data_IF_585097938029
#
_entry.id   IF_585097938029
#
_cell.length_a   1.000
_cell.length_b   1.000
_cell.length_c   1.000
_cell.angle_alpha   90.00
_cell.angle_beta   90.00
_cell.angle_gamma   90.00
#
_symmetry.space_group_name_H-M   'P 1'
#
loop_
_entity.id
_entity.type
_entity.pdbx_description
1 polymer ?
#
# COMPACT_ATOMS: atom_id res chain seq x y z
N UNK A 1 5.66 -8.75 -6.51
CA UNK A 1 4.50 -8.48 -7.98
C UNK A 1 3.83 -9.64 -8.09
N UNK A 2 2.79 -10.13 -7.55
CA UNK A 2 2.30 -11.26 -8.15
C UNK A 2 1.45 -11.09 -8.96
N UNK A 3 2.37 -12.06 -10.25
CA UNK A 3 1.29 -11.98 -11.60
C UNK A 3 -0.02 -12.23 -11.42
N UNK A 4 -1.11 -11.41 -11.30
CA UNK A 4 -2.28 -11.40 -11.62
C UNK A 4 -2.43 -11.89 -13.08
N UNK A 5 -3.36 -13.21 -13.10
CA UNK A 5 -2.98 -13.37 -14.68
C UNK A 5 -4.36 -12.60 -14.95
N UNK A 6 -4.27 -11.77 -16.19
CA UNK A 6 -4.79 -10.75 -16.86
C UNK A 6 -6.26 -11.99 -17.22
N UNK A 7 -6.06 -13.06 -17.59
CA UNK A 7 -7.34 -13.93 -18.31
C UNK A 7 -8.77 -14.03 -17.10
N UNK A 8 -7.61 -14.41 -16.00
CA UNK A 8 -8.50 -14.80 -14.66
C UNK A 8 -9.40 -13.77 -14.31
N UNK A 9 -8.95 -12.25 -13.90
CA UNK A 9 -9.63 -11.26 -13.86
C UNK A 9 -10.70 -10.70 -14.75
N UNK A 10 -10.14 -11.37 -16.08
CA UNK A 10 -11.03 -10.79 -17.30
C UNK A 10 -12.24 -11.18 -16.98
N UNK A 11 -12.41 -13.13 -16.88
CA UNK A 11 -13.18 -13.95 -16.64
C UNK A 11 -14.08 -13.71 -15.51
N UNK A 12 -13.29 -13.38 -14.29
CA UNK A 12 -14.19 -13.27 -13.17
C UNK A 12 -15.35 -11.73 -13.64
N UNK A 13 -14.64 -10.98 -13.91
CA UNK A 13 -15.55 -9.45 -14.09
C UNK A 13 -16.08 -9.55 -14.76
N UNK A 14 -16.10 -10.16 -16.22
CA UNK A 14 -16.69 -10.32 -17.22
C UNK A 14 -17.76 -11.63 -17.28
N UNK A 15 -17.64 -12.88 -16.13
CA UNK A 15 -18.55 -13.63 -16.30
C UNK A 15 -19.22 -13.87 -14.78
N UNK A 16 -18.24 -13.99 -13.97
CA UNK A 16 -18.66 -14.23 -12.62
C UNK A 16 -19.44 -13.43 -11.49
N UNK A 17 -19.52 -11.61 -11.82
CA UNK A 17 -19.96 -11.16 -11.62
C UNK A 17 -21.34 -10.59 -11.85
N UNK A 18 -21.78 -10.75 -12.99
CA UNK A 18 -23.24 -10.31 -13.04
C UNK A 18 -23.97 -11.94 -13.37
N UNK A 19 -23.59 -13.20 -12.91
CA UNK A 19 -23.81 -13.94 -12.23
C UNK A 19 -24.03 -14.38 -11.22
N UNK A 20 -23.30 -13.89 -10.47
CA UNK A 20 -23.61 -13.25 -8.90
C UNK A 20 -24.93 -12.81 -8.85
N UNK A 21 -24.49 -11.01 -9.41
CA UNK A 21 -25.62 -10.20 -9.45
C UNK A 21 -26.94 -10.89 -9.87
N UNK A 22 -27.28 -11.50 -10.33
CA UNK A 22 -28.61 -12.47 -10.89
C UNK A 22 -28.72 -13.41 -9.82
N UNK A 23 -28.19 -14.38 -9.42
CA UNK A 23 -28.52 -15.00 -7.99
C UNK A 23 -28.56 -13.87 -6.70
N UNK A 24 -28.41 -12.76 -6.73
CA UNK A 24 -28.45 -11.68 -5.27
C UNK A 24 -30.00 -10.76 -5.45
N UNK A 25 -29.99 -11.00 -6.83
CA UNK A 25 -31.56 -9.89 -7.24
C UNK A 25 -31.91 -10.72 -8.44
N UNK A 26 -32.21 -12.01 -8.04
CA UNK A 26 -32.98 -13.10 -9.11
C UNK A 26 -34.65 -12.12 -9.96
N UNK A 27 -35.60 -11.77 -8.55
CA UNK A 27 -36.51 -11.01 -8.63
C UNK A 27 -36.26 -9.92 -9.79
N UNK A 28 -35.10 -9.12 -9.97
CA UNK A 28 -35.27 -8.05 -10.63
C UNK A 28 -34.61 -8.33 -11.94
N UNK A 29 -33.71 -9.23 -12.01
CA UNK A 29 -33.28 -9.75 -13.34
C UNK A 29 -34.12 -10.90 -14.01
N UNK A 30 -35.13 -11.25 -13.55
CA UNK A 30 -36.38 -12.02 -14.33
C UNK A 30 -37.29 -10.82 -14.75
N UNK A 31 -37.19 -9.85 -14.23
CA UNK A 31 -38.25 -8.74 -14.75
C UNK A 31 -37.51 -8.48 -16.19
N UNK A 32 -36.01 -7.75 -15.53
CA UNK A 32 -35.20 -6.55 -16.87
C UNK A 32 -34.93 -7.92 -18.01
N UNK A 33 -34.36 -9.32 -17.62
CA UNK A 33 -34.68 -10.20 -18.67
C UNK A 33 -35.74 -10.65 -19.76
N UNK A 34 -37.13 -10.23 -18.62
CA UNK A 34 -38.18 -10.14 -19.86
C UNK A 34 -38.55 -8.89 -20.44
N UNK A 35 -37.91 -7.81 -20.36
CA UNK A 35 -37.84 -6.73 -20.95
C UNK A 35 -36.79 -6.94 -21.95
N UNK A 36 -35.99 -6.92 -22.06
CA UNK A 36 -34.70 -7.99 -22.50
C UNK A 36 -35.22 -8.62 -24.00
N UNK A 37 -36.26 -9.35 -23.67
CA UNK A 37 -37.06 -10.38 -24.52
C UNK A 37 -37.76 -9.75 -25.34
N UNK A 38 -38.80 -9.08 -24.33
CA UNK A 38 -39.73 -8.34 -25.19
C UNK A 38 -39.15 -7.20 -26.41
N UNK A 39 -38.21 -6.57 -26.27
CA UNK A 39 -37.51 -5.38 -26.74
C UNK A 39 -37.00 -6.54 -27.74
N UNK A 40 -36.40 -7.69 -27.78
CA UNK A 40 -35.92 -8.54 -28.75
C UNK A 40 -36.78 -8.83 -29.74
N UNK A 41 -38.29 -9.37 -29.32
CA UNK A 41 -39.22 -10.00 -29.84
C UNK A 41 -39.86 -8.47 -30.38
N UNK A 42 -39.92 -7.68 -30.52
CA UNK A 42 -40.68 -6.25 -31.45
C UNK A 42 -40.02 -5.99 -31.91
N UNK A 43 -38.11 -5.86 -31.87
CA UNK A 43 -37.26 -5.81 -32.94
C UNK A 43 -37.19 -6.83 -34.10
N UNK A 44 -38.01 -8.05 -34.24
CA UNK A 44 -37.96 -8.80 -34.90
C UNK A 44 -39.27 -9.19 -35.60
N UNK A 45 -40.25 -8.55 -34.88
CA UNK A 45 -41.12 -8.64 -35.48
C UNK A 45 -41.63 -7.27 -36.51
N UNK A 46 -41.29 -6.78 -36.22
CA UNK A 46 -41.43 -5.14 -36.85
C UNK A 46 -40.48 -4.95 -37.77
N UNK A 47 -39.08 -6.25 -38.58
CA UNK A 47 -37.99 -6.29 -39.03
C UNK A 47 -37.36 -4.69 -38.83
N UNK A 48 -37.04 -4.18 -37.41
CA UNK A 48 -36.04 -3.13 -37.32
C UNK A 48 -34.63 -3.54 -37.14
N UNK A 49 -34.78 -5.10 -36.23
CA UNK A 49 -33.03 -5.62 -36.88
C UNK A 49 -33.49 -7.07 -36.81
N UNK A 50 -32.73 -7.88 -37.75
CA UNK A 50 -32.41 -9.07 -37.73
C UNK A 50 -32.28 -9.87 -37.04
N UNK A 51 -32.74 -11.00 -36.68
CA UNK A 51 -32.71 -12.02 -35.11
C UNK A 51 -31.60 -12.01 -34.86
N UNK A 52 -29.99 -12.40 -35.37
CA UNK A 52 -28.82 -12.76 -35.43
C UNK A 52 -28.56 -11.31 -34.28
N UNK A 53 -28.65 -10.14 -34.49
CA UNK A 53 -28.14 -8.88 -34.50
C UNK A 53 -28.97 -8.42 -32.71
N UNK A 54 -30.47 -8.68 -33.07
CA UNK A 54 -31.58 -8.23 -32.17
C UNK A 54 -31.02 -9.17 -30.53
N UNK A 55 -31.29 -10.47 -30.83
CA UNK A 55 -30.90 -11.51 -29.74
C UNK A 55 -29.34 -11.44 -29.15
N UNK A 56 -28.38 -11.23 -29.85
CA UNK A 56 -26.92 -10.65 -28.88
C UNK A 56 -27.18 -9.08 -28.06
N UNK A 57 -28.03 -8.43 -28.63
CA UNK A 57 -27.90 -6.98 -28.31
C UNK A 57 -28.88 -7.41 -27.18
N UNK A 58 -30.14 -7.85 -27.16
CA UNK A 58 -30.91 -7.65 -26.08
C UNK A 58 -29.75 -8.34 -24.81
N UNK A 59 -29.23 -9.76 -25.22
CA UNK A 59 -28.44 -10.44 -23.82
C UNK A 59 -27.53 -9.05 -23.50
N UNK A 60 -26.37 -8.30 -24.34
CA UNK A 60 -25.93 -7.48 -24.24
C UNK A 60 -26.32 -6.26 -23.12
N UNK A 61 -27.64 -5.96 -23.22
CA UNK A 61 -28.14 -5.27 -22.70
C UNK A 61 -28.47 -5.85 -21.59
N UNK A 62 -28.96 -6.80 -21.40
CA UNK A 62 -28.91 -7.26 -20.16
C UNK A 62 -27.96 -7.52 -19.29
N UNK A 63 -27.10 -8.04 -19.80
CA UNK A 63 -25.69 -8.22 -19.30
C UNK A 63 -25.18 -6.91 -18.64
N UNK A 64 -24.89 -6.19 -19.13
CA UNK A 64 -24.59 -4.76 -18.70
C UNK A 64 -25.38 -4.42 -17.62
N UNK A 65 -26.72 -4.37 -17.56
CA UNK A 65 -27.61 -4.04 -16.05
C UNK A 65 -26.92 -5.07 -14.99
N UNK A 66 -26.65 -6.33 -15.31
CA UNK A 66 -26.87 -7.08 -14.20
C UNK A 66 -25.14 -6.39 -13.53
N UNK A 67 -24.22 -6.83 -15.03
CA UNK A 67 -23.14 -5.86 -14.17
C UNK A 67 -23.12 -4.29 -13.55
N UNK A 68 -23.86 -3.48 -13.99
CA UNK A 68 -24.32 -2.28 -13.81
C UNK A 68 -24.65 -2.17 -11.92
N UNK A 69 -25.93 -3.28 -11.88
CA UNK A 69 -25.87 -3.52 -10.25
C UNK A 69 -24.89 -4.37 -9.90
N UNK A 70 -24.16 -5.25 -9.88
CA UNK A 70 -23.30 -5.79 -8.71
C UNK A 70 -22.09 -4.39 -8.69
N UNK A 71 -22.10 -3.48 -9.46
CA UNK A 71 -21.08 -2.40 -9.36
C UNK A 71 -22.21 -1.29 -8.26
N UNK A 72 -23.51 -1.28 -8.18
CA UNK A 72 -24.22 -0.65 -7.43
C UNK A 72 -23.87 -1.14 -6.22
N UNK A 73 -24.48 -2.33 -5.64
CA UNK A 73 -24.32 -3.04 -4.26
C UNK A 73 -22.33 -2.79 -3.58
N UNK A 74 -21.66 -2.95 -4.63
CA UNK A 74 -20.19 -2.26 -4.28
C UNK A 74 -20.18 -0.95 -3.87
N UNK A 75 -20.63 -0.30 -4.73
CA UNK A 75 -20.51 1.46 -4.40
C UNK A 75 -21.40 2.23 -3.37
N UNK A 76 -22.52 1.12 -2.84
CA UNK A 76 -23.20 1.53 -1.89
C UNK A 76 -24.47 2.37 -2.47
N UNK A 77 -25.25 3.20 -1.68
CA UNK A 77 -26.15 4.17 -1.81
C UNK A 77 -25.31 5.23 -3.04
N UNK A 78 -25.69 5.10 -3.97
CA UNK A 78 -25.19 6.36 -5.09
C UNK A 78 -26.34 6.65 -5.81
N UNK A 79 -26.00 8.20 -6.60
CA UNK A 79 -27.46 9.00 -7.50
C UNK A 79 -27.08 7.89 -8.28
N UNK A 80 -26.45 7.20 -9.00
CA UNK A 80 -25.92 6.87 -10.21
C UNK A 80 -26.67 5.44 -9.71
N UNK A 81 -26.81 4.44 -9.08
CA UNK A 81 -27.82 3.30 -8.66
C UNK A 81 -29.14 4.02 -8.71
N UNK A 82 -29.21 4.87 -8.03
CA UNK A 82 -30.86 4.94 -8.07
C UNK A 82 -30.73 5.04 -9.50
N UNK A 83 -30.48 6.38 -10.53
CA UNK A 83 -30.87 6.85 -12.10
C UNK A 83 -30.68 4.97 -12.82
N UNK A 84 -29.32 4.39 -11.89
CA UNK A 84 -29.48 2.98 -13.42
C UNK A 84 -30.88 2.05 -13.12
N UNK A 85 -31.34 1.77 -11.54
CA UNK A 85 -32.64 1.35 -11.26
C UNK A 85 -33.66 2.11 -11.98
N UNK A 86 -33.93 3.34 -11.74
CA UNK A 86 -35.35 4.08 -12.45
C UNK A 86 -35.11 3.71 -14.09
N UNK A 87 -33.80 3.83 -14.73
CA UNK A 87 -33.53 3.85 -16.21
C UNK A 87 -34.37 2.49 -16.93
N UNK A 88 -33.89 1.24 -16.09
CA UNK A 88 -34.74 0.04 -16.09
C UNK A 88 -35.51 -0.15 -15.60
N UNK A 89 -36.45 0.48 -14.87
CA UNK A 89 -37.61 0.63 -14.97
C UNK A 89 -38.39 1.05 -15.93
N UNK A 90 -38.09 2.10 -15.86
CA UNK A 90 -38.46 2.63 -17.57
C UNK A 90 -38.40 2.39 -18.57
N UNK A 91 -36.98 1.66 -19.00
CA UNK A 91 -37.12 0.61 -20.32
C UNK A 91 -37.72 -0.37 -20.47
N UNK A 92 -37.99 -1.07 -18.92
CA UNK A 92 -38.84 -1.99 -18.88
C UNK A 92 -40.20 -1.91 -19.61
N UNK A 93 -40.76 -0.65 -18.70
CA UNK A 93 -42.18 -0.25 -19.07
C UNK A 93 -41.97 -0.03 -20.78
N UNK A 94 -41.03 0.99 -20.92
CA UNK A 94 -41.07 1.27 -22.32
C UNK A 94 -41.33 -0.08 -23.77
N UNK A 95 -40.44 -1.10 -23.12
CA UNK A 95 -40.69 -2.08 -24.02
C UNK A 95 -41.59 -3.13 -24.11
N UNK A 96 -41.98 -2.93 -22.44
CA UNK A 96 -43.44 -3.43 -22.12
C UNK A 96 -44.56 -3.06 -23.19
N UNK A 97 -44.54 -2.06 -23.25
CA UNK A 97 -45.88 -0.65 -23.64
C UNK A 97 -46.04 -0.96 -25.54
N UNK A 98 -44.16 -1.11 -26.28
CA UNK A 98 -43.77 -1.52 -27.50
C UNK A 98 -44.47 -3.26 -27.66
N UNK A 99 -44.37 -3.67 -26.91
CA UNK A 99 -44.60 -5.30 -27.30
C UNK A 99 -45.98 -5.60 -27.47
N UNK A 100 -46.25 -5.24 -26.62
CA UNK A 100 -48.26 -5.17 -26.30
C UNK A 100 -48.47 -4.61 -27.56
N UNK A 101 -48.48 -3.26 -28.38
CA UNK A 101 -48.81 -2.28 -29.26
C UNK A 101 -48.48 -3.04 -30.34
N UNK A 102 -47.51 -3.82 -30.78
CA UNK A 102 -46.65 -4.68 -31.55
C UNK A 102 -47.11 -5.89 -31.80
N UNK A 103 -47.76 -6.62 -30.65
CA UNK A 103 -48.56 -7.88 -30.81
C UNK A 103 -49.99 -7.56 -31.32
N UNK A 104 -50.68 -6.53 -31.26
CA UNK A 104 -51.93 -5.89 -31.34
C UNK A 104 -52.10 -5.51 -32.57
N UNK A 105 -50.86 -5.05 -33.46
CA UNK A 105 -50.70 -4.88 -34.50
C UNK A 105 -51.58 -3.34 -34.81
N UNK A 106 -50.93 -2.54 -34.29
CA UNK A 106 -51.75 -0.81 -33.79
C UNK A 106 -50.32 -0.39 -34.27
N UNK A 107 -48.85 -0.64 -34.24
CA UNK A 107 -47.88 -0.35 -34.74
C UNK A 107 -47.59 -1.04 -36.31
N UNK A 108 -47.92 -0.21 -37.36
CA UNK A 108 -47.94 -0.99 -38.97
C UNK A 108 -46.26 -1.35 -39.18
N UNK A 109 -46.36 -2.54 -39.78
CA UNK A 109 -45.05 -3.16 -40.53
C UNK A 109 -43.87 -2.37 -40.67
N UNK A 110 -44.64 -1.27 -41.62
CA UNK A 110 -43.93 0.04 -42.55
C UNK A 110 -44.03 1.10 -41.36
N UNK A 111 -43.51 1.76 -40.77
CA UNK A 111 -44.17 2.71 -39.82
C UNK A 111 -44.19 3.81 -41.34
N UNK A 112 -44.57 5.05 -40.57
CA UNK A 112 -44.27 6.50 -41.86
C UNK A 112 -43.33 7.08 -41.14
N UNK A 113 -42.39 7.81 -41.73
CA UNK A 113 -40.97 8.44 -41.30
C UNK A 113 -40.96 9.23 -39.62
N UNK A 114 -42.01 9.52 -39.77
CA UNK A 114 -42.44 10.50 -37.85
C UNK A 114 -42.13 9.01 -37.40
N UNK A 115 -43.40 8.35 -37.81
CA UNK A 115 -43.39 6.60 -36.69
C UNK A 115 -42.54 6.20 -36.59
N UNK A 116 -41.33 5.71 -37.51
CA UNK A 116 -40.19 5.37 -37.52
C UNK A 116 -39.06 6.50 -36.85
N UNK A 117 -38.83 7.42 -36.58
CA UNK A 117 -38.18 8.34 -35.69
C UNK A 117 -38.57 8.05 -34.54
N UNK A 118 -39.60 8.40 -33.97
CA UNK A 118 -40.01 8.11 -32.68
C UNK A 118 -40.09 7.02 -32.18
N UNK A 119 -39.41 5.72 -32.54
CA UNK A 119 -39.63 4.21 -32.55
C UNK A 119 -38.03 4.07 -32.58
N UNK A 120 -37.31 4.87 -33.26
CA UNK A 120 -35.85 4.33 -33.46
C UNK A 120 -35.55 5.18 -32.01
N UNK A 121 -35.90 6.57 -31.49
CA UNK A 121 -35.86 7.01 -30.50
C UNK A 121 -36.06 6.16 -29.23
N UNK A 122 -37.42 5.45 -29.48
CA UNK A 122 -37.81 4.56 -28.02
C UNK A 122 -36.50 3.87 -27.56
N UNK A 123 -36.25 2.73 -29.03
CA UNK A 123 -34.89 1.87 -28.60
C UNK A 123 -33.43 2.43 -28.22
N UNK A 124 -33.18 3.25 -28.98
CA UNK A 124 -32.04 3.93 -28.57
C UNK A 124 -31.58 4.83 -27.25
N UNK A 125 -32.41 5.81 -27.00
CA UNK A 125 -32.40 6.39 -25.87
C UNK A 125 -32.32 5.70 -24.24
N UNK A 126 -33.08 4.78 -24.14
CA UNK A 126 -33.03 4.27 -22.95
C UNK A 126 -31.86 3.19 -23.31
N UNK A 127 -31.46 2.35 -23.97
CA UNK A 127 -29.83 1.41 -23.95
C UNK A 127 -29.02 2.84 -23.81
N UNK A 128 -29.06 4.01 -24.72
CA UNK A 128 -28.22 5.00 -24.56
C UNK A 128 -28.21 5.47 -22.62
N UNK A 129 -29.36 5.98 -22.18
CA UNK A 129 -29.16 6.36 -20.65
C UNK A 129 -28.63 4.87 -20.07
N UNK A 130 -29.22 3.73 -20.08
CA UNK A 130 -28.91 2.79 -18.98
C UNK A 130 -27.19 2.65 -19.54
N UNK A 131 -26.44 2.52 -20.46
CA UNK A 131 -24.89 2.62 -20.48
C UNK A 131 -23.99 3.70 -20.02
N UNK A 132 -24.64 4.48 -19.69
CA UNK A 132 -24.25 6.21 -19.63
C UNK A 132 -24.49 6.03 -17.80
N UNK A 133 -25.40 5.20 -17.73
CA UNK A 133 -25.30 5.17 -15.62
C UNK A 133 -24.76 4.26 -15.36
N UNK A 134 -24.78 3.17 -16.41
CA UNK A 134 -23.67 2.15 -15.74
C UNK A 134 -22.54 2.59 -15.59
N UNK A 135 -21.85 3.05 -17.16
CA UNK A 135 -20.40 3.48 -17.05
C UNK A 135 -20.00 4.21 -15.71
N UNK A 136 -20.93 5.29 -15.07
CA UNK A 136 -20.52 6.55 -14.44
C UNK A 136 -20.24 5.80 -12.77
N UNK A 137 -21.44 4.77 -13.32
CA UNK A 137 -21.66 3.90 -11.55
C UNK A 137 -20.44 3.06 -11.25
N UNK A 138 -19.68 2.54 -12.60
CA UNK A 138 -17.93 1.88 -12.38
C UNK A 138 -17.16 3.45 -12.12
N UNK A 139 -17.18 4.45 -12.51
CA UNK A 139 -16.11 5.41 -12.20
C UNK A 139 -16.38 5.86 -10.86
N UNK A 140 -17.84 5.81 -10.06
CA UNK A 140 -17.51 5.99 -8.63
C UNK A 140 -17.07 4.93 -8.02
N UNK A 141 -17.20 3.82 -8.54
CA UNK A 141 -16.84 2.68 -7.56
C UNK A 141 -15.15 2.70 -7.62
N UNK A 142 -14.80 2.36 -8.71
CA UNK A 142 -13.17 3.32 -8.88
C UNK A 142 -12.70 4.07 -8.22
N UNK A 143 -13.45 5.25 -7.85
CA UNK A 143 -12.79 6.74 -7.11
C UNK A 143 -13.11 5.90 -5.93
N UNK A 144 -14.41 5.35 -4.93
CA UNK A 144 -14.29 4.81 -4.10
C UNK A 144 -13.21 3.52 -3.67
N UNK A 145 -12.38 3.53 -4.72
CA UNK A 145 -11.32 2.32 -4.44
C UNK A 145 -10.20 2.77 -4.33
N UNK A 146 -9.86 4.08 -4.97
CA UNK A 146 -8.75 4.41 -4.73
C UNK A 146 -8.86 5.72 -3.30
N UNK A 147 -10.02 5.88 -3.15
CA UNK A 147 -10.49 6.42 -2.01
C UNK A 147 -9.76 5.65 -0.59
N UNK A 148 -10.39 4.46 -0.50
CA UNK A 148 -10.22 3.47 0.54
C UNK A 148 -8.87 3.41 0.42
N UNK A 149 -7.53 3.14 -0.73
CA UNK A 149 -6.28 2.57 -0.77
C UNK A 149 -6.11 4.31 -0.13
N UNK A 150 -6.21 4.64 -0.34
CA UNK A 150 -5.06 6.19 0.25
C UNK A 150 -5.79 5.99 1.98
N UNK A 151 -6.99 6.21 2.18
CA UNK A 151 -7.33 5.87 3.59
C UNK A 151 -6.04 4.77 4.31
N UNK A 152 -6.30 3.51 3.43
CA UNK A 152 -5.02 2.34 4.65
C UNK A 152 -3.83 3.07 4.88
N UNK A 153 -3.02 3.53 3.60
CA UNK A 153 -1.73 4.31 3.07
C UNK A 153 -1.88 5.11 4.07
N UNK A 154 -3.02 5.95 4.74
CA UNK A 154 -3.07 7.46 5.56
C UNK A 154 -2.79 6.97 7.05
N UNK A 155 -3.79 5.25 7.25
CA UNK A 155 -4.25 4.97 8.56
C UNK A 155 -2.45 3.84 9.17
N UNK A 156 -1.88 2.98 8.05
CA UNK A 156 -0.23 2.42 7.85
C UNK A 156 0.67 3.86 8.75
N UNK A 157 0.48 5.05 7.97
CA UNK A 157 1.79 5.75 7.91
C UNK A 157 1.31 6.84 9.59
N UNK A 158 -0.05 6.67 10.28
CA UNK A 158 -0.04 7.30 11.47
C UNK A 158 0.36 6.11 12.30
N UNK A 159 -0.16 4.68 12.03
CA UNK A 159 0.21 3.77 13.27
C UNK A 159 2.20 3.88 12.89
N UNK A 160 2.48 3.50 11.82
CA UNK A 160 4.14 3.94 11.77
C UNK A 160 4.60 5.05 12.79
N UNK A 161 4.09 6.13 12.69
CA UNK A 161 4.57 7.50 13.30
C UNK A 161 4.47 6.87 15.08
N UNK A 162 2.85 6.15 15.05
CA UNK A 162 3.05 5.97 16.96
C UNK A 162 4.01 4.81 17.58
N UNK A 163 4.27 4.20 16.44
CA UNK A 163 5.19 2.76 16.80
C UNK A 163 7.20 3.72 16.88
N UNK A 164 7.39 4.58 15.99
CA UNK A 164 8.66 5.19 15.66
C UNK A 164 8.80 6.23 17.47
N UNK A 165 7.28 6.83 17.68
CA UNK A 165 7.14 7.85 18.57
C UNK A 165 7.75 6.76 20.14
N UNK A 166 6.56 5.28 20.29
CA UNK A 166 6.90 4.59 21.32
C UNK A 166 8.47 4.15 21.35
N UNK A 167 9.04 3.97 20.19
CA UNK A 167 10.25 3.83 20.11
C UNK A 167 11.26 4.81 20.77
N UNK A 168 11.06 5.66 20.30
CA UNK A 168 11.89 7.02 20.99
C UNK A 168 11.84 6.96 22.23
N UNK A 169 10.22 7.01 22.71
CA UNK A 169 9.98 6.88 24.35
C UNK A 169 10.77 5.55 25.17
N UNK A 170 10.68 4.55 24.72
CA UNK A 170 11.49 3.39 25.14
C UNK A 170 13.13 3.95 25.12
N UNK A 171 13.75 4.14 23.98
CA UNK A 171 14.94 4.30 23.79
C UNK A 171 15.88 5.44 25.36
N UNK A 172 14.86 6.40 25.21
CA UNK A 172 14.99 7.35 26.35
C UNK A 172 14.95 7.11 27.60
N UNK A 173 14.26 6.26 27.50
CA UNK A 173 14.16 5.17 29.30
C UNK A 173 14.77 4.47 29.64
N UNK A 174 15.46 3.82 28.40
CA UNK A 174 16.98 2.70 28.67
C UNK A 174 18.11 3.78 28.78
N UNK A 175 18.14 4.96 28.12
CA UNK A 175 19.26 5.91 27.94
C UNK A 175 19.37 6.44 29.80
N UNK A 176 17.74 6.63 30.11
CA UNK A 176 18.09 7.49 31.63
C UNK A 176 17.88 5.96 32.32
N UNK A 177 17.74 4.93 32.30
CA UNK A 177 17.92 3.20 33.60
C UNK A 177 20.04 3.25 32.90
N UNK A 178 20.58 3.46 32.21
CA UNK A 178 21.84 3.24 32.05
C UNK A 178 23.12 4.52 32.52
N UNK A 179 22.05 5.65 32.33
CA UNK A 179 22.77 6.81 33.28
C UNK A 179 22.81 6.48 34.63
N UNK A 180 21.70 6.07 34.88
CA UNK A 180 21.72 5.69 37.00
C UNK A 180 22.31 4.51 37.32
N UNK A 181 22.47 3.19 36.29
CA UNK A 181 23.46 2.35 37.08
C UNK A 181 24.96 2.72 36.56
N UNK A 182 25.17 3.82 35.63
CA UNK A 182 26.73 4.44 35.74
C UNK A 182 27.16 5.09 36.59
N UNK A 183 25.90 5.46 37.21
CA UNK A 183 26.09 6.97 38.76
C UNK A 183 26.44 5.93 39.77
N UNK A 184 25.38 4.89 39.92
CA UNK A 184 25.36 3.73 40.50
C UNK A 184 26.99 2.80 40.75
N UNK A 185 27.46 2.38 39.59
CA UNK A 185 28.41 1.55 39.36
C UNK A 185 29.77 2.75 40.13
N UNK A 186 29.66 4.28 39.52
CA UNK A 186 30.92 5.20 40.14
C UNK A 186 31.02 5.29 41.43
N UNK A 187 29.60 5.15 42.13
CA UNK A 187 29.96 5.57 43.41
C UNK A 187 29.99 4.43 44.29
N UNK A 188 29.78 3.32 43.53
CA UNK A 188 30.69 2.02 44.18
C UNK A 188 31.95 1.88 44.09
N UNK A 189 32.46 2.18 42.74
CA UNK A 189 34.04 2.23 42.58
C UNK A 189 35.18 3.26 43.85
N UNK A 190 34.22 4.47 43.86
CA UNK A 190 34.92 6.17 44.81
C UNK A 190 34.26 5.03 46.31
N UNK A 191 33.40 4.17 46.70
CA UNK A 191 33.38 3.78 47.72
C UNK A 191 34.94 2.33 48.07
N UNK A 192 34.91 1.79 47.48
CA UNK A 192 35.84 0.99 47.19
C UNK A 192 37.26 1.75 47.10
N UNK A 193 37.45 2.61 46.38
CA UNK A 193 38.88 2.91 46.24
C UNK A 193 39.02 3.80 47.65
N UNK A 194 38.18 4.77 47.97
CA UNK A 194 38.14 5.26 49.70
C UNK A 194 38.71 4.02 50.59
N UNK A 195 38.17 2.73 50.10
CA UNK A 195 38.16 1.65 51.60
C UNK A 195 39.35 1.16 51.30
N UNK A 196 40.28 1.26 50.06
CA UNK A 196 41.28 0.68 49.49
C UNK A 196 42.44 1.80 50.18
N UNK A 197 42.27 2.92 49.92
CA UNK A 197 43.13 3.83 50.70
C UNK A 197 43.47 3.99 52.49
N UNK A 198 41.75 3.77 53.05
CA UNK A 198 42.09 3.38 54.19
C UNK A 198 43.13 2.24 54.52
N UNK A 199 42.46 0.90 54.23
CA UNK A 199 43.54 -0.28 54.54
C UNK A 199 45.08 0.60 54.11
N UNK A 200 45.34 0.70 53.11
CA UNK A 200 46.82 1.06 52.79
C UNK A 200 47.13 2.33 53.69
N UNK A 201 46.30 2.97 54.54
CA UNK A 201 47.04 3.98 55.49
C UNK A 201 46.88 2.97 56.90
N UNK A 202 46.18 2.13 56.87
CA UNK A 202 46.17 1.49 58.23
C UNK A 202 47.76 0.34 57.84
N UNK A 203 47.56 -0.31 56.96
CA UNK A 203 49.12 -0.98 56.33
C UNK A 203 50.53 0.00 56.74
N UNK A 204 50.15 1.23 56.05
CA UNK A 204 51.32 2.10 55.96
C UNK A 204 51.29 2.37 57.60
N UNK A 205 50.63 2.77 58.44
CA UNK A 205 50.79 3.10 60.09
C UNK A 205 51.09 1.83 60.87
N UNK A 206 50.81 0.64 60.28
CA UNK A 206 51.69 -0.53 60.91
C UNK A 206 52.81 -0.91 60.26
N UNK A 207 52.99 -0.70 59.42
CA UNK A 207 54.38 -0.61 58.70
C UNK A 207 55.23 0.71 59.49
N UNK A 208 55.32 1.75 59.79
CA UNK A 208 55.63 2.76 60.38
C UNK A 208 56.25 2.21 62.12
N UNK A 209 55.04 1.65 62.68
CA UNK A 209 55.50 1.13 63.77
C UNK A 209 56.76 -0.15 63.57
N UNK A 210 56.66 -0.85 62.74
CA UNK A 210 57.36 -2.14 62.52
C UNK A 210 59.06 -1.25 61.86
N UNK A 211 58.77 0.05 61.44
CA UNK A 211 59.88 0.60 60.95
C UNK A 211 60.81 1.20 61.51
N UNK A 212 60.53 1.14 62.58
CA UNK A 212 61.48 1.64 64.19
C UNK A 212 62.30 0.22 64.38
N UNK A 213 62.17 -0.90 64.12
CA UNK A 213 62.98 -1.95 64.57
C UNK A 213 63.43 -2.54 63.54
N UNK A 214 63.29 -2.06 62.26
CA UNK A 214 64.77 -2.99 61.01
C UNK A 214 65.23 -1.79 60.42
N UNK A 215 65.91 -0.81 61.11
CA UNK A 215 67.33 -0.21 60.63
C UNK A 215 68.61 -1.22 61.05
N UNK A 216 68.93 -1.96 60.54
CA UNK A 216 69.69 -2.93 59.87
C UNK A 216 70.04 -3.91 58.57
N UNK A 217 70.99 -3.75 57.67
CA UNK A 217 71.44 -4.35 56.83
C UNK A 217 70.61 -3.89 55.64
N UNK A 218 71.48 -2.98 54.56
CA UNK A 218 72.08 -3.14 53.52
C UNK A 218 72.80 -3.93 52.97
N UNK A 219 72.82 -4.58 51.74
CA UNK A 219 73.58 -4.08 50.81
C UNK A 219 72.90 -4.21 49.04
N UNK A 220 72.50 -3.79 48.36
CA UNK A 220 74.06 -3.36 47.30
C UNK A 220 73.04 -4.14 45.54
N UNK A 221 73.25 -3.55 44.67
CA UNK A 221 73.31 -3.95 43.31
C UNK A 221 71.95 -4.15 42.78
N UNK A 222 71.54 -3.35 41.53
CA UNK A 222 72.23 -3.12 40.45
C UNK A 222 71.43 -3.54 38.77
N UNK A 223 71.30 -2.74 37.86
CA UNK A 223 70.85 -3.18 36.58
C UNK A 223 69.41 -2.65 36.05
N UNK A 224 69.56 -1.41 35.29
CA UNK A 224 69.59 -1.59 33.87
C UNK A 224 67.85 -1.77 33.46
N UNK A 225 67.10 -0.37 33.19
CA UNK A 225 66.73 0.45 32.01
C UNK A 225 65.56 0.06 31.16
N UNK A 226 64.64 0.96 30.52
CA UNK A 226 64.02 0.98 29.90
C UNK A 226 62.99 0.33 29.34
N UNK A 227 62.14 1.16 29.27
CA UNK A 227 61.22 1.30 27.91
C UNK A 227 59.11 1.20 27.88
N UNK A 228 58.39 2.25 27.86
CA UNK A 228 57.43 2.44 27.33
C UNK A 228 56.23 2.19 27.65
N UNK A 229 55.22 2.72 28.06
CA UNK A 229 53.96 2.97 27.21
C UNK A 229 53.58 3.00 26.19
N UNK A 230 52.67 2.82 25.63
CA UNK A 230 50.73 2.65 25.86
C UNK A 230 50.26 1.28 25.86
N UNK A 231 49.66 1.28 26.41
CA UNK A 231 48.32 0.23 25.90
C UNK A 231 46.89 1.00 25.81
N UNK A 232 46.84 1.00 24.26
CA UNK A 232 45.50 1.08 23.61
C UNK A 232 44.99 -0.37 23.41
N UNK A 233 44.28 -0.08 23.58
CA UNK A 233 43.48 -1.67 23.40
C UNK A 233 41.79 -1.49 23.49
N UNK A 234 41.06 -0.89 22.27
CA UNK A 234 39.47 -1.49 22.31
C UNK A 234 38.53 -0.38 21.27
N UNK A 235 39.24 0.11 20.07
CA UNK A 235 38.10 1.04 19.27
C UNK A 235 38.72 0.64 18.51
N UNK A 236 39.26 -0.71 17.20
CA UNK A 236 39.14 -1.17 15.76
C UNK A 236 38.46 -2.56 15.65
N UNK A 237 37.03 -2.06 15.48
CA UNK A 237 36.02 -3.23 14.94
C UNK A 237 34.93 -1.89 13.77
N UNK A 238 35.29 -0.90 13.91
CA UNK A 238 34.35 0.34 13.62
C UNK A 238 34.78 0.51 12.07
N UNK A 239 35.95 0.46 11.69
CA UNK A 239 36.68 1.06 10.43
C UNK A 239 36.25 0.09 9.09
N UNK A 240 36.13 -1.03 9.77
CA UNK A 240 36.01 -2.06 8.10
C UNK A 240 34.44 -1.66 7.69
N UNK A 241 33.59 -1.82 8.83
CA UNK A 241 32.37 -1.55 8.39
C UNK A 241 32.15 -0.43 8.07
N UNK A 242 32.59 0.90 8.35
CA UNK A 242 32.64 2.04 7.37
C UNK A 242 33.14 2.64 6.36
N UNK A 243 34.12 1.94 5.98
CA UNK A 243 34.62 1.27 4.62
C UNK A 243 34.05 0.91 3.45
N UNK A 244 33.35 -0.12 3.70
CA UNK A 244 32.32 -1.03 3.11
C UNK A 244 30.96 0.29 3.41
N UNK A 245 30.75 0.99 3.50
CA UNK A 245 29.45 1.47 3.38
C UNK A 245 29.97 3.19 2.37
N UNK A 246 31.07 3.73 3.16
CA UNK A 246 31.91 5.15 2.02
C UNK A 246 31.67 4.25 0.38
N UNK A 247 32.50 2.83 0.34
CA UNK A 247 32.46 2.53 -0.96
C UNK A 247 31.44 2.35 -2.37
N UNK A 248 30.09 1.97 -0.68
CA UNK A 248 28.95 1.78 -1.44
C UNK A 248 28.27 3.09 -1.98
N UNK A 249 28.10 4.03 -1.19
CA UNK A 249 27.53 5.40 -1.48
C UNK A 249 28.45 5.93 -2.53
N UNK A 250 29.37 6.01 -2.81
CA UNK A 250 30.44 6.32 -3.95
C UNK A 250 29.98 5.42 -5.25
N UNK A 251 29.56 4.16 -4.87
CA UNK A 251 29.26 3.46 -6.31
C UNK A 251 27.55 3.74 -7.06
N UNK A 252 26.57 4.23 -5.35
CA UNK A 252 25.29 5.03 -5.65
C UNK A 252 25.36 5.60 -6.48
N UNK A 253 25.79 6.88 -5.90
CA UNK A 253 26.17 7.85 -6.61
C UNK A 253 26.43 8.09 -7.87
N UNK A 254 27.38 7.40 -8.03
CA UNK A 254 28.30 7.58 -10.00
C UNK A 254 27.23 6.57 -10.78
N UNK A 255 26.51 5.73 -10.05
CA UNK A 255 25.39 5.19 -10.97
C UNK A 255 24.09 5.90 -11.28
N UNK A 256 23.71 6.84 -10.26
CA UNK A 256 22.82 7.91 -10.60
C UNK A 256 23.12 9.28 -11.30
N UNK A 257 24.22 9.17 -11.33
CA UNK A 257 24.86 10.62 -12.32
C UNK A 257 24.71 10.27 -13.47
N UNK A 258 25.40 9.05 -13.78
CA UNK A 258 25.55 8.69 -14.97
C UNK A 258 23.83 8.29 -15.90
N UNK A 259 23.25 7.90 -14.65
CA UNK A 259 21.46 7.27 -15.68
C UNK A 259 20.60 7.67 -14.12
N UNK A 260 20.43 9.07 -14.31
CA UNK A 260 19.15 9.21 -13.08
C UNK A 260 17.60 8.56 -13.47
N UNK A 261 17.46 8.22 -14.79
CA UNK A 261 16.33 7.58 -14.70
C UNK A 261 16.22 6.00 -14.94
N UNK A 262 17.16 5.70 -13.99
CA UNK A 262 17.39 3.95 -13.25
C UNK A 262 16.09 4.12 -12.35
N UNK A 263 15.25 2.73 -12.50
CA UNK A 263 14.82 1.77 -11.29
C UNK A 263 15.75 1.88 -9.70
N UNK A 264 15.06 2.95 -9.26
CA UNK A 264 15.88 3.03 -7.40
C UNK A 264 15.53 1.30 -6.95
N UNK A 265 13.99 0.50 -7.39
CA UNK A 265 14.11 -0.88 -6.71
C UNK A 265 14.94 -1.74 -7.74
N UNK A 266 15.23 -1.55 -8.34
CA UNK A 266 16.40 -2.38 -9.57
C UNK A 266 17.76 -2.42 -8.64
N UNK A 267 18.09 -1.06 -9.03
CA UNK A 267 19.42 -0.52 -8.00
C UNK A 267 20.16 -1.47 -6.72
N UNK A 268 18.39 -1.05 -5.81
CA UNK A 268 18.65 -1.87 -4.45
C UNK A 268 18.97 -3.45 -4.44
N UNK A 269 18.22 -4.01 -5.90
CA UNK A 269 18.55 -5.29 -5.98
C UNK A 269 19.76 -6.08 -6.69
N UNK A 270 20.06 -5.14 -7.22
CA UNK A 270 21.53 -5.47 -7.87
C UNK A 270 23.06 -5.14 -6.95
N UNK A 271 22.41 -4.52 -6.15
CA UNK A 271 23.85 -4.06 -5.21
C UNK A 271 23.17 -4.89 -3.59
N UNK A 272 22.42 -5.28 -3.80
CA UNK A 272 21.93 -6.61 -2.85
C UNK A 272 21.68 -5.73 -1.46
N UNK A 273 20.88 -4.47 -1.45
CA UNK A 273 21.01 -3.86 -0.26
C UNK A 273 19.68 -3.52 -0.40
N UNK A 274 19.15 -3.03 1.04
CA UNK A 274 17.61 -3.06 1.31
C UNK A 274 17.08 -1.73 0.72
N UNK A 275 16.08 -1.48 0.50
CA UNK A 275 15.61 -0.17 -0.14
C UNK A 275 15.48 1.05 0.87
N UNK A 276 15.10 0.71 2.28
CA UNK A 276 15.43 1.68 2.88
C UNK A 276 16.72 2.40 3.28
N UNK A 277 17.84 1.44 3.53
CA UNK A 277 19.24 1.42 3.32
C UNK A 277 19.85 2.81 1.95
N UNK A 278 19.01 2.44 0.83
CA UNK A 278 19.54 2.98 -0.57
C UNK A 278 18.95 4.44 -0.38
N UNK A 279 17.01 4.41 0.36
CA UNK A 279 17.17 5.78 0.56
C UNK A 279 17.90 6.80 1.47
N UNK A 280 18.04 5.99 2.45
CA UNK A 280 19.39 7.06 3.17
C UNK A 280 20.68 7.37 2.84
N UNK A 281 21.08 6.46 2.12
CA UNK A 281 22.60 6.68 1.05
C UNK A 281 21.84 7.76 -0.01
N UNK A 282 20.83 8.02 -0.80
CA UNK A 282 20.38 8.70 -1.68
C UNK A 282 20.26 10.44 -1.33
N UNK A 283 19.93 10.23 -0.06
CA UNK A 283 19.07 11.43 1.14
C UNK A 283 20.31 12.04 1.70
N UNK A 284 21.17 11.46 1.90
CA UNK A 284 22.74 12.06 2.53
C UNK A 284 23.46 12.31 1.37
N UNK A 285 23.74 12.01 0.07
CA UNK A 285 24.32 12.26 -1.10
C UNK A 285 23.63 13.91 -1.50
N UNK A 286 22.51 13.71 -0.89
CA UNK A 286 21.45 14.87 -1.26
C UNK A 286 21.93 16.01 -0.55
N UNK A 287 21.56 15.83 0.61
CA UNK A 287 22.35 16.46 1.54
C UNK A 287 23.50 17.20 1.50
N UNK A 288 24.60 16.32 1.32
CA UNK A 288 26.14 16.65 0.79
C UNK A 288 26.57 17.46 -0.32
N UNK A 289 25.08 17.61 -1.25
CA UNK A 289 25.58 17.91 -2.77
C UNK A 289 25.72 17.12 -3.93
N UNK A 290 26.12 16.50 -3.53
CA UNK A 290 26.76 15.11 -4.25
C UNK A 290 25.91 14.75 -5.94
N UNK A 291 24.51 14.86 -5.31
CA UNK A 291 23.52 14.41 -6.11
C UNK A 291 22.09 15.55 -6.14
N UNK A 292 22.33 16.58 -7.57
CA UNK A 292 21.82 17.70 -7.79
C UNK A 292 20.25 16.95 -8.59
#
# INVERSE_FOLDING_TARGET
MTKVNFFTTARRVAIVEPMKAVLEHGNQALITGAAAYMSAMFSMQHDVLPAWVAVPLAVGFEWTYLRGLANADKAGRSRWAGALNWSAMVTSVVYGILFILGHYAVITAKPDGWTAFWLANAHVLPMSILSFCSANLRRVHKQREFERERAKIEDAERAAREQADLERELERKRKELHFEMEAKWREAQLAESVRGLRKNRVTANSSSTNQAVRDSVRPDSLGETSSNVPSASGTQMNSVHEQSGEQLREHIVRTLREHPKTNKSQLAEQLGIGRTRLYEFINEAKLTGDLN
#
